data_IF_179025219562
#
_entry.id   IF_179025219562
#
_cell.length_a   1.000
_cell.length_b   1.000
_cell.length_c   1.000
_cell.angle_alpha   90.00
_cell.angle_beta   90.00
_cell.angle_gamma   90.00
#
_symmetry.space_group_name_H-M   'P 1'
#
loop_
_entity.id
_entity.type
_entity.pdbx_description
1 polymer ?
#
# COMPACT_ATOMS: atom_id res chain seq x y z
N UNK A 1 4.41 -27.26 2.73
CA UNK A 1 3.00 -27.75 1.29
C UNK A 1 2.69 -26.06 1.37
N UNK A 2 3.93 -25.11 0.88
CA UNK A 2 3.74 -23.49 1.56
C UNK A 2 3.06 -22.72 0.40
N UNK A 3 2.91 -22.97 -0.81
CA UNK A 3 2.81 -22.65 -1.71
C UNK A 3 0.89 -21.63 -1.56
N UNK A 4 0.42 -22.37 -0.67
CA UNK A 4 -0.72 -22.03 -0.44
C UNK A 4 -0.67 -20.76 0.70
N UNK A 5 -0.39 -21.00 1.79
CA UNK A 5 -0.23 -19.95 2.72
C UNK A 5 -0.30 -18.56 2.58
N UNK A 6 0.36 -18.55 1.29
CA UNK A 6 -0.07 -17.08 0.88
C UNK A 6 -0.28 -16.73 -0.42
N UNK A 7 -0.75 -17.60 -1.04
CA UNK A 7 -1.54 -17.62 -2.68
C UNK A 7 -2.57 -16.57 -2.47
N UNK A 8 -3.57 -16.44 -1.85
CA UNK A 8 -4.78 -15.55 -1.32
C UNK A 8 -3.93 -13.93 -1.47
N UNK A 9 -2.85 -13.58 -0.65
CA UNK A 9 -2.58 -12.21 -0.81
C UNK A 9 -1.54 -12.14 -1.82
N UNK A 10 -1.05 -13.01 -2.21
CA UNK A 10 -0.68 -12.39 -3.68
C UNK A 10 -1.21 -12.75 -4.98
N UNK A 11 -2.47 -13.24 -4.92
CA UNK A 11 -3.57 -13.31 -5.95
C UNK A 11 -4.12 -11.47 -5.68
N UNK A 12 -4.47 -11.33 -4.43
CA UNK A 12 -4.96 -9.80 -3.87
C UNK A 12 -3.91 -8.97 -4.49
N UNK A 13 -2.79 -9.07 -4.57
CA UNK A 13 -1.52 -8.45 -4.98
C UNK A 13 -1.59 -7.91 -6.31
N UNK A 14 -1.85 -9.03 -6.97
CA UNK A 14 -1.46 -9.08 -8.25
C UNK A 14 -2.83 -8.61 -9.05
N UNK A 15 -3.78 -8.42 -8.66
CA UNK A 15 -5.42 -7.91 -8.82
C UNK A 15 -4.52 -6.19 -8.41
N UNK A 16 -4.71 -5.63 -7.58
CA UNK A 16 -4.45 -4.33 -7.03
C UNK A 16 -3.76 -3.81 -8.34
N UNK A 17 -2.18 -4.39 -8.34
CA UNK A 17 -1.20 -3.86 -9.57
C UNK A 17 -2.18 -3.98 -10.95
N UNK A 18 -2.63 -5.01 -11.52
CA UNK A 18 -3.55 -5.21 -12.71
C UNK A 18 -4.67 -3.95 -12.99
N UNK A 19 -5.18 -3.79 -11.82
CA UNK A 19 -6.41 -2.62 -11.68
C UNK A 19 -5.61 -1.28 -12.03
N UNK A 20 -4.28 -1.31 -11.02
CA UNK A 20 -3.34 0.39 -11.05
C UNK A 20 -3.08 1.14 -12.79
N UNK A 21 -2.35 -0.32 -13.29
CA UNK A 21 -1.95 -0.19 -14.76
C UNK A 21 -3.56 0.12 -15.87
N UNK A 22 -4.20 -0.60 -15.78
CA UNK A 22 -5.52 -0.49 -16.39
C UNK A 22 -6.26 1.25 -16.25
N UNK A 23 -6.27 1.02 -14.98
CA UNK A 23 -6.41 2.57 -14.59
C UNK A 23 -5.98 3.96 -15.46
N UNK A 24 -4.89 3.61 -15.00
CA UNK A 24 -3.60 4.49 -15.61
C UNK A 24 -3.97 4.48 -17.04
N UNK A 25 -4.13 3.53 -17.87
CA UNK A 25 -3.92 3.67 -19.71
C UNK A 25 -5.40 4.37 -19.58
N UNK A 26 -6.27 3.85 -19.62
CA UNK A 26 -8.22 4.54 -19.38
C UNK A 26 -8.17 5.99 -19.33
N UNK A 27 -7.54 6.40 -18.17
CA UNK A 27 -7.07 7.87 -17.72
C UNK A 27 -6.70 8.81 -18.94
N UNK A 28 -5.94 7.97 -19.20
CA UNK A 28 -4.90 9.07 -20.02
C UNK A 28 -5.92 9.23 -21.44
N UNK A 29 -6.57 8.87 -21.57
CA UNK A 29 -7.70 9.32 -22.13
C UNK A 29 -8.67 9.70 -22.41
N UNK A 30 -9.48 9.79 -21.20
CA UNK A 30 -10.84 10.07 -20.51
C UNK A 30 -10.37 11.83 -20.36
N UNK A 31 -11.72 12.28 -20.08
CA UNK A 31 -11.75 13.56 -19.06
C UNK A 31 -11.94 13.94 -17.70
N UNK A 32 -11.58 15.17 -17.17
CA UNK A 32 -11.11 15.52 -15.99
C UNK A 32 -12.63 15.03 -15.49
N UNK A 33 -13.65 15.30 -16.03
CA UNK A 33 -14.81 14.85 -15.06
C UNK A 33 -14.82 13.54 -14.66
N UNK A 34 -14.42 12.52 -15.23
CA UNK A 34 -14.32 11.06 -15.35
C UNK A 34 -13.06 10.72 -14.73
N UNK A 35 -11.65 11.27 -14.10
CA UNK A 35 -10.68 11.46 -13.64
C UNK A 35 -11.25 11.90 -12.32
N UNK A 36 -11.92 12.95 -12.05
CA UNK A 36 -12.63 13.52 -10.30
C UNK A 36 -13.39 12.31 -9.87
N UNK A 37 -14.08 11.92 -10.81
CA UNK A 37 -15.14 10.53 -10.17
C UNK A 37 -14.23 9.61 -9.66
N UNK A 38 -13.72 8.85 -10.70
CA UNK A 38 -12.85 7.69 -10.53
C UNK A 38 -11.88 7.90 -9.18
N UNK A 39 -10.90 9.21 -8.87
CA UNK A 39 -10.53 9.70 -7.87
C UNK A 39 -10.97 9.38 -6.34
N UNK A 40 -12.32 9.90 -6.36
CA UNK A 40 -13.03 10.18 -5.51
C UNK A 40 -13.57 8.60 -5.33
N UNK A 41 -14.11 7.41 -6.23
CA UNK A 41 -14.23 6.09 -5.39
C UNK A 41 -13.00 5.75 -5.46
N UNK A 42 -11.61 5.91 -5.68
CA UNK A 42 -10.20 5.34 -5.08
C UNK A 42 -10.54 5.58 -3.54
N UNK A 43 -10.64 7.18 -3.33
CA UNK A 43 -10.45 7.70 -2.22
C UNK A 43 -11.29 6.69 -0.73
N UNK A 44 -12.94 6.57 -1.52
CA UNK A 44 -13.74 5.98 -0.89
C UNK A 44 -13.92 4.45 -0.45
N UNK A 45 -12.73 4.21 -1.47
CA UNK A 45 -12.29 2.68 -1.13
C UNK A 45 -11.17 1.98 -0.04
N UNK A 46 -10.41 3.38 -0.05
CA UNK A 46 -9.22 3.33 0.48
C UNK A 46 -9.37 3.45 2.01
N UNK A 47 -10.60 4.20 2.15
CA UNK A 47 -10.86 5.01 3.38
C UNK A 47 -11.60 3.73 4.14
N UNK A 48 -12.20 3.00 3.40
CA UNK A 48 -13.30 1.79 4.03
C UNK A 48 -11.54 0.48 4.32
N UNK A 49 -10.86 0.43 3.53
CA UNK A 49 -9.81 -0.38 3.97
C UNK A 49 -9.25 0.33 5.10
N UNK A 50 -8.74 1.25 5.26
CA UNK A 50 -8.46 2.09 6.59
C UNK A 50 -9.14 1.97 7.55
N UNK A 51 -10.14 1.61 7.63
CA UNK A 51 -11.28 1.48 8.63
C UNK A 51 -11.11 -0.19 9.11
N UNK A 52 -11.04 -0.74 7.67
CA UNK A 52 -10.97 -2.78 8.79
C UNK A 52 -9.67 -2.50 9.07
N UNK A 53 -8.43 -1.85 8.27
CA UNK A 53 -7.20 -2.16 9.19
C UNK A 53 -7.20 -1.62 10.74
N UNK A 54 -7.88 -0.65 11.10
CA UNK A 54 -8.25 0.01 12.03
C UNK A 54 -9.12 -0.71 13.09
N UNK A 55 -10.47 -1.69 12.95
CA UNK A 55 -10.76 -2.44 13.66
C UNK A 55 -10.20 -4.35 13.60
N UNK A 56 -8.89 -4.45 12.54
CA UNK A 56 -8.85 -5.65 12.46
C UNK A 56 -7.65 -5.59 13.59
N UNK A 57 -6.41 -4.40 14.04
CA UNK A 57 -5.97 -4.32 15.10
C UNK A 57 -6.38 -4.09 15.97
N UNK A 58 -7.59 -3.71 16.34
CA UNK A 58 -8.16 -3.92 17.82
C UNK A 58 -8.54 -5.26 18.05
N UNK A 59 -8.78 -6.02 17.19
CA UNK A 59 -9.26 -7.84 17.42
C UNK A 59 -8.16 -8.47 17.14
N UNK A 60 -6.87 -7.58 16.90
CA UNK A 60 -5.97 -9.13 16.59
C UNK A 60 -5.68 -9.91 18.00
N UNK A 61 -4.62 -11.12 18.04
CA UNK A 61 -4.45 -11.43 18.84
C UNK A 61 -2.72 -11.54 19.11
N UNK A 62 -1.89 -11.15 18.30
CA UNK A 62 -0.59 -11.13 18.45
C UNK A 62 0.05 -9.62 18.38
N UNK A 63 0.68 -9.50 19.33
CA UNK A 63 1.59 -8.12 19.09
C UNK A 63 2.50 -7.57 18.24
N UNK A 64 3.37 -8.18 17.51
CA UNK A 64 3.94 -8.15 16.46
C UNK A 64 2.63 -7.39 15.32
N UNK A 65 1.67 -8.66 14.96
CA UNK A 65 0.89 -7.89 13.85
C UNK A 65 0.14 -6.19 14.19
N UNK A 66 -0.17 -6.18 15.32
CA UNK A 66 -0.84 -4.97 16.34
C UNK A 66 0.23 -3.87 15.85
N UNK A 67 1.20 -4.34 15.90
CA UNK A 67 3.20 -3.10 15.96
C UNK A 67 2.96 -2.71 14.75
N UNK A 68 3.10 -3.59 13.33
CA UNK A 68 2.56 -3.84 12.42
C UNK A 68 1.59 -2.68 11.65
N UNK A 69 0.35 -3.09 12.01
CA UNK A 69 -0.82 -2.24 11.82
C UNK A 69 -1.03 -1.01 12.15
N UNK A 70 -0.17 -0.84 13.39
CA UNK A 70 -0.10 1.10 14.03
C UNK A 70 1.19 1.64 13.46
N UNK A 71 2.21 0.48 13.19
CA UNK A 71 2.90 1.61 12.16
C UNK A 71 2.45 1.97 10.94
N UNK A 72 1.67 1.54 10.18
CA UNK A 72 1.02 1.49 9.04
C UNK A 72 0.12 2.72 8.93
N UNK A 73 -0.63 2.44 9.99
CA UNK A 73 -1.51 3.70 10.40
C UNK A 73 -1.17 5.04 10.82
N UNK A 74 0.02 4.93 11.10
CA UNK A 74 1.01 6.36 11.57
C UNK A 74 1.51 6.50 9.92
N UNK A 75 2.01 6.08 8.92
CA UNK A 75 2.61 6.26 7.98
C UNK A 75 1.52 6.79 6.95
N UNK A 76 -0.01 6.01 7.22
CA UNK A 76 -1.17 6.57 6.53
C UNK A 76 -1.37 7.92 6.63
N UNK A 77 -1.94 8.12 7.91
CA UNK A 77 -2.00 9.41 8.58
C UNK A 77 -1.18 10.26 8.04
N UNK A 78 0.19 10.59 8.04
CA UNK A 78 1.26 11.14 8.08
C UNK A 78 1.46 11.75 6.35
N UNK A 79 1.29 10.74 5.63
CA UNK A 79 0.52 11.20 4.03
C UNK A 79 0.05 11.93 3.58
N UNK A 80 -1.38 11.39 4.63
CA UNK A 80 -2.30 12.04 4.19
C UNK A 80 -2.28 13.40 4.79
N UNK A 81 -1.58 13.52 5.81
CA UNK A 81 -1.13 15.07 6.32
C UNK A 81 -0.43 15.97 5.23
N UNK A 82 0.66 14.95 4.93
CA UNK A 82 1.66 16.22 3.81
C UNK A 82 1.27 16.45 2.30
N UNK A 83 0.46 15.26 1.72
CA UNK A 83 -0.56 15.56 0.68
C UNK A 83 -1.59 16.92 1.34
N UNK A 84 -2.25 16.74 1.85
CA UNK A 84 -4.20 17.40 2.03
C UNK A 84 -3.16 19.29 2.59
N UNK A 85 -2.10 19.13 3.60
CA UNK A 85 -1.73 19.92 4.41
C UNK A 85 -0.84 21.01 4.15
N UNK A 86 0.33 20.07 4.03
CA UNK A 86 1.74 20.61 3.73
C UNK A 86 1.96 20.93 2.25
N UNK A 87 1.64 19.74 1.92
CA UNK A 87 1.78 19.99 -0.31
C UNK A 87 1.34 21.45 -0.55
N UNK A 88 0.28 21.98 -0.46
CA UNK A 88 0.30 23.33 -0.84
C UNK A 88 0.92 24.32 -0.28
N UNK A 89 1.87 24.77 0.87
CA UNK A 89 3.10 25.42 1.30
C UNK A 89 4.42 25.45 0.59
N UNK A 90 4.74 24.04 -0.19
CA UNK A 90 5.53 23.39 -0.48
C UNK A 90 5.88 24.33 -1.98
N UNK A 91 4.65 24.25 -2.75
CA UNK A 91 4.44 25.31 -3.94
C UNK A 91 5.00 26.69 -3.55
N UNK A 92 5.68 27.17 -4.16
CA UNK A 92 6.34 28.40 -4.37
C UNK A 92 6.71 28.54 -5.55
N UNK A 93 6.16 29.99 -6.12
CA UNK A 93 6.39 30.39 -7.51
C UNK A 93 5.33 31.40 -7.74
N UNK A 94 5.68 31.73 -9.01
CA UNK A 94 4.68 32.93 -10.15
C UNK A 94 3.96 32.03 -10.50
N UNK A 95 4.28 30.86 -11.10
CA UNK A 95 3.06 29.92 -11.93
C UNK A 95 2.55 28.91 -11.00
N UNK A 96 1.82 29.44 -10.17
CA UNK A 96 1.28 28.62 -8.87
C UNK A 96 0.44 27.24 -9.52
N UNK A 97 0.09 27.27 -11.24
CA UNK A 97 -0.69 26.07 -11.62
C UNK A 97 0.30 24.93 -11.91
N UNK A 98 1.57 25.17 -12.95
CA UNK A 98 2.56 24.33 -12.93
C UNK A 98 3.00 23.49 -12.17
N UNK A 99 3.48 24.29 -11.18
CA UNK A 99 4.48 23.69 -9.67
C UNK A 99 3.63 22.85 -9.03
N UNK A 100 1.80 23.15 -8.75
CA UNK A 100 1.13 22.34 -8.31
C UNK A 100 0.95 21.16 -9.31
N UNK A 101 0.90 21.13 -10.61
CA UNK A 101 0.84 19.67 -11.30
C UNK A 101 2.17 19.37 -11.68
N UNK A 102 3.23 19.67 -11.12
CA UNK A 102 4.56 19.10 -10.89
C UNK A 102 4.59 18.27 -9.50
N UNK A 103 4.49 19.21 -8.14
CA UNK A 103 4.29 18.47 -7.05
C UNK A 103 3.11 17.10 -7.30
N UNK A 104 2.26 17.35 -7.39
CA UNK A 104 1.33 16.06 -7.61
C UNK A 104 2.21 14.67 -8.67
N UNK A 105 2.55 14.97 -9.70
CA UNK A 105 3.16 14.35 -10.55
C UNK A 105 4.17 13.47 -9.53
N UNK A 106 5.14 14.05 -8.96
CA UNK A 106 6.12 13.96 -8.34
C UNK A 106 6.08 12.64 -6.85
N UNK A 107 4.62 13.18 -6.59
CA UNK A 107 3.99 12.33 -5.35
C UNK A 107 3.55 11.21 -5.71
N UNK A 108 3.08 10.96 -7.12
CA UNK A 108 2.63 10.11 -7.52
C UNK A 108 3.76 9.28 -7.96
N UNK A 109 4.69 9.45 -8.62
CA UNK A 109 6.46 8.79 -8.55
C UNK A 109 6.81 7.92 -7.22
N UNK A 110 6.45 9.00 -6.66
CA UNK A 110 7.52 8.79 -5.19
C UNK A 110 6.02 7.20 -4.70
N UNK A 111 4.99 7.47 -4.28
CA UNK A 111 4.39 6.50 -4.14
C UNK A 111 4.07 5.30 -5.21
N UNK A 112 4.31 5.28 -6.28
CA UNK A 112 4.91 3.77 -6.78
C UNK A 112 6.12 3.51 -6.39
N UNK A 113 7.47 4.19 -6.10
CA UNK A 113 8.63 4.00 -5.95
C UNK A 113 8.40 2.89 -4.16
N UNK A 114 7.19 3.64 -3.71
CA UNK A 114 7.07 3.08 -2.47
C UNK A 114 6.33 1.83 -2.29
N UNK A 115 5.38 1.50 -3.32
CA UNK A 115 4.75 0.22 -3.45
C UNK A 115 6.23 -0.34 -4.00
N UNK A 116 6.62 -0.35 -4.65
CA UNK A 116 7.89 -1.34 -4.92
C UNK A 116 8.39 -1.55 -4.12
N UNK A 117 8.91 -0.47 -3.30
CA UNK A 117 9.55 -0.84 -1.69
C UNK A 117 8.69 -1.80 -0.63
N UNK A 118 7.84 -1.57 -1.09
CA UNK A 118 6.26 -2.89 -0.21
C UNK A 118 6.43 -3.93 -0.44
N UNK A 119 6.21 -3.83 -1.40
CA UNK A 119 6.14 -5.64 -2.25
C UNK A 119 7.40 -6.27 -1.79
N UNK A 120 8.78 -5.46 -1.59
CA UNK A 120 10.48 -6.20 -1.67
C UNK A 120 10.25 -6.59 0.17
N UNK A 121 9.49 -5.96 0.86
CA UNK A 121 9.90 -5.91 2.16
C UNK A 121 8.48 -6.82 2.40
N UNK A 122 7.59 -6.90 1.69
CA UNK A 122 6.55 -8.26 1.38
C UNK A 122 7.27 -9.66 1.53
N UNK A 123 7.76 -9.68 0.47
CA UNK A 123 9.29 -10.67 -0.01
C UNK A 123 10.01 -11.24 1.38
N UNK A 124 10.64 -10.41 1.53
CA UNK A 124 11.53 -10.36 2.64
C UNK A 124 10.79 -11.13 4.44
N UNK A 125 9.51 -10.92 4.30
CA UNK A 125 8.83 -11.30 5.39
C UNK A 125 8.56 -12.92 4.80
N UNK A 126 7.94 -13.26 3.77
CA UNK A 126 8.00 -14.00 3.17
C UNK A 126 8.60 -14.94 3.13
N UNK A 127 10.16 -15.04 2.98
CA UNK A 127 10.88 -15.75 2.90
C UNK A 127 11.37 -16.10 4.31
N UNK A 128 11.57 -15.10 5.62
CA UNK A 128 12.07 -15.43 6.37
C UNK A 128 10.98 -16.08 7.41
N UNK A 129 9.62 -16.45 6.96
CA UNK A 129 8.39 -17.23 7.35
C UNK A 129 9.15 -18.63 6.76
N UNK A 130 9.20 -18.60 5.40
CA UNK A 130 9.75 -20.34 4.91
C UNK A 130 10.64 -20.71 5.52
N UNK A 131 11.92 -19.74 5.99
CA UNK A 131 13.07 -20.52 6.51
C UNK A 131 12.95 -21.03 8.07
N UNK A 132 11.60 -19.97 9.08
CA UNK A 132 11.82 -20.53 10.22
C UNK A 132 10.35 -21.80 10.07
N UNK A 133 9.73 -22.32 9.06
CA UNK A 133 8.92 -23.43 8.81
C UNK A 133 9.83 -24.03 8.63
N UNK A 134 10.87 -24.04 7.75
CA UNK A 134 11.41 -25.48 7.34
C UNK A 134 12.44 -26.02 8.36
N UNK A 135 13.06 -24.73 9.58
CA UNK A 135 14.04 -25.23 10.34
C UNK A 135 12.98 -25.97 11.36
N UNK A 136 11.81 -25.84 11.76
CA UNK A 136 10.96 -26.43 12.49
C UNK A 136 10.41 -28.11 12.26
N UNK A 137 10.69 -28.04 11.07
CA UNK A 137 10.10 -29.42 10.24
C UNK A 137 11.57 -29.94 10.32
N UNK A 138 12.47 -29.86 10.01
CA UNK A 138 13.59 -30.49 10.47
C UNK A 138 13.72 -30.53 12.37
N UNK A 139 13.88 -29.80 12.86
CA UNK A 139 14.05 -29.91 14.30
C UNK A 139 12.41 -31.19 14.56
N UNK A 140 11.80 -30.95 14.13
CA UNK A 140 10.86 -32.69 14.42
C UNK A 140 11.28 -33.69 13.90
N UNK A 141 11.93 -33.88 12.79
CA UNK A 141 12.31 -35.23 12.27
C UNK A 141 13.47 -35.54 12.77
N UNK A 142 14.08 -34.59 13.55
CA UNK A 142 15.78 -35.13 14.42
C UNK A 142 15.12 -35.73 15.87
N UNK A 143 13.53 -35.02 16.36
CA UNK A 143 13.13 -35.49 17.72
C UNK A 143 12.18 -37.58 17.24
N UNK A 144 12.45 -37.48 16.40
CA UNK A 144 11.46 -38.28 15.73
C UNK A 144 12.22 -39.62 16.03
#
# INVERSE_FOLDING_TARGET
MDHELFAVKLCQLEEQYRDMRSKIYLMQQDDHEAIKQELKKMEEAYDKTMQLLRENTRGCRSPAVKALNEAQIVYDSKIKEIMQKDMPHYIRGEDRQEAKAEARALYAEYSIDFAIQAVQSALMAVLSALDEQMNLEEWRNEDE
#
